data_IF_277735713202
#
_entry.id   IF_277735713202
#
_cell.length_a   1.000
_cell.length_b   1.000
_cell.length_c   1.000
_cell.angle_alpha   90.00
_cell.angle_beta   90.00
_cell.angle_gamma   90.00
#
_symmetry.space_group_name_H-M   'P 1'
#
loop_
_entity.id
_entity.type
_entity.pdbx_description
1 polymer ?
#
# COMPACT_ATOMS: atom_id res chain seq x y z
N UNK A 1 11.86 9.55 7.98
CA UNK A 1 11.24 8.19 8.00
C UNK A 1 10.00 8.40 8.24
N UNK A 2 9.17 8.20 7.53
CA UNK A 2 7.41 8.10 7.73
C UNK A 2 6.59 7.00 8.97
N UNK A 3 6.36 7.64 9.83
CA UNK A 3 5.75 6.17 10.68
C UNK A 3 4.57 5.68 10.58
N UNK A 4 3.94 4.90 10.19
CA UNK A 4 2.66 4.29 10.26
C UNK A 4 1.98 3.38 11.55
N UNK A 5 0.86 4.05 11.62
CA UNK A 5 0.60 3.42 13.56
C UNK A 5 -0.84 2.73 12.62
N UNK A 6 -1.24 1.98 12.79
CA UNK A 6 -2.49 0.89 12.73
C UNK A 6 -2.95 -0.17 14.17
N UNK A 7 -3.85 -0.01 14.30
CA UNK A 7 -4.46 -1.38 15.18
C UNK A 7 -4.32 -2.25 14.40
N UNK A 8 -4.18 -3.57 14.97
CA UNK A 8 -4.44 -5.21 14.67
C UNK A 8 -6.14 -5.44 14.59
N UNK A 9 -6.66 -5.82 13.79
CA UNK A 9 -8.19 -5.83 13.75
C UNK A 9 -8.20 -7.07 14.40
N UNK A 10 -9.64 -6.88 15.50
CA UNK A 10 -9.77 -8.12 16.43
C UNK A 10 -10.05 -9.64 15.91
N UNK A 11 -10.79 -9.69 14.22
CA UNK A 11 -10.56 -10.72 13.82
C UNK A 11 -9.47 -11.02 12.92
N UNK A 12 -8.71 -10.40 13.38
CA UNK A 12 -7.48 -11.07 12.77
C UNK A 12 -6.85 -12.64 13.70
N UNK A 13 -6.80 -13.70 12.99
CA UNK A 13 -5.97 -15.03 13.26
C UNK A 13 -5.16 -15.05 14.03
N UNK A 14 -4.50 -15.99 14.98
CA UNK A 14 -3.31 -15.70 15.98
C UNK A 14 -2.08 -16.26 14.77
N UNK A 15 -1.20 -15.89 15.01
CA UNK A 15 0.20 -16.66 14.16
C UNK A 15 0.52 -15.35 13.41
N UNK A 16 1.57 -15.93 12.50
CA UNK A 16 2.54 -14.70 11.48
C UNK A 16 1.62 -13.79 11.00
N UNK A 17 1.51 -12.84 11.38
CA UNK A 17 0.84 -11.69 10.38
C UNK A 17 1.79 -10.68 9.83
N UNK A 18 2.30 -10.41 8.55
CA UNK A 18 2.96 -10.40 7.58
C UNK A 18 2.70 -8.95 6.91
N UNK A 19 3.29 -7.51 7.36
CA UNK A 19 2.99 -6.49 6.95
C UNK A 19 3.80 -5.49 5.94
N UNK A 20 3.33 -5.44 4.51
CA UNK A 20 4.38 -4.91 3.88
C UNK A 20 3.43 -3.49 3.43
N UNK A 21 4.77 -2.24 3.70
CA UNK A 21 4.47 -1.23 3.17
C UNK A 21 5.54 -0.66 1.79
N UNK A 22 4.52 -0.65 0.86
CA UNK A 22 4.38 -0.48 -0.66
C UNK A 22 4.52 0.98 -1.01
N UNK A 23 6.39 1.63 -1.33
CA UNK A 23 6.13 3.13 -2.19
C UNK A 23 5.55 2.84 -3.68
N UNK A 24 4.57 3.86 -3.76
CA UNK A 24 4.02 3.80 -5.20
C UNK A 24 4.09 5.12 -6.07
N UNK A 25 4.74 5.26 -6.89
CA UNK A 25 4.76 6.51 -7.85
C UNK A 25 3.52 5.96 -9.26
N UNK A 26 2.99 7.52 -9.13
CA UNK A 26 2.20 7.19 -10.49
C UNK A 26 2.33 8.45 -11.32
N UNK A 27 2.61 8.57 -12.81
CA UNK A 27 3.01 9.24 -13.68
C UNK A 27 1.82 11.03 -13.48
N UNK A 28 0.77 10.09 -13.28
CA UNK A 28 -0.33 11.12 -13.20
C UNK A 28 -1.41 10.60 -11.83
N UNK A 29 -1.78 10.91 -11.22
CA UNK A 29 -2.90 10.39 -10.36
C UNK A 29 -3.93 10.59 -10.94
N UNK A 30 -4.28 9.65 -10.82
CA UNK A 30 -6.13 8.93 -11.09
C UNK A 30 -7.18 9.65 -11.79
N UNK A 31 -7.27 11.16 -10.48
CA UNK A 31 -8.39 11.98 -10.95
C UNK A 31 -7.80 13.26 -12.03
N UNK A 32 -6.55 13.31 -12.25
CA UNK A 32 -5.76 14.10 -12.78
C UNK A 32 -6.11 13.63 -14.60
N UNK A 33 -5.78 11.88 -14.66
CA UNK A 33 -5.73 11.14 -15.87
C UNK A 33 -7.35 10.57 -16.42
N UNK A 34 -8.23 10.86 -15.55
CA UNK A 34 -9.68 11.06 -15.53
C UNK A 34 -9.87 11.98 -15.93
N UNK A 35 -9.64 13.42 -15.49
CA UNK A 35 -10.08 14.44 -16.33
C UNK A 35 -9.55 15.08 -17.28
N UNK A 36 -8.01 15.16 -17.67
CA UNK A 36 -7.72 15.16 -18.86
C UNK A 36 -7.76 13.66 -20.13
N UNK A 37 -8.50 12.93 -19.67
CA UNK A 37 -9.26 11.88 -20.65
C UNK A 37 -7.69 11.42 -21.59
N UNK A 38 -6.99 10.93 -20.63
CA UNK A 38 -5.79 10.52 -21.16
C UNK A 38 -5.85 9.01 -20.85
N UNK A 39 -5.64 8.07 -21.76
CA UNK A 39 -5.09 6.41 -21.57
C UNK A 39 -4.75 6.13 -20.15
N UNK A 40 -5.41 5.33 -19.30
CA UNK A 40 -5.13 4.72 -18.07
C UNK A 40 -3.59 4.42 -17.91
N UNK A 41 -2.89 3.86 -19.26
CA UNK A 41 -1.87 3.22 -19.02
C UNK A 41 -1.03 4.98 -18.21
N UNK A 42 -0.86 5.50 -18.48
CA UNK A 42 -0.36 6.98 -17.81
C UNK A 42 -0.59 7.28 -16.18
N UNK A 43 -1.60 6.69 -15.79
CA UNK A 43 -1.74 6.43 -14.40
C UNK A 43 -1.65 5.17 -13.74
N UNK A 44 -0.91 4.06 -14.19
CA UNK A 44 -0.54 3.13 -13.93
C UNK A 44 0.40 3.39 -12.53
N UNK A 45 -0.11 2.50 -11.77
CA UNK A 45 0.95 2.51 -10.24
C UNK A 45 2.14 1.62 -10.48
N UNK A 46 2.89 2.49 -10.26
CA UNK A 46 4.32 1.61 -10.49
C UNK A 46 5.33 1.70 -8.99
N UNK A 47 5.74 0.35 -8.28
CA UNK A 47 6.15 0.03 -7.31
C UNK A 47 7.32 0.31 -7.23
N UNK A 48 7.53 1.47 -6.55
CA UNK A 48 9.13 1.93 -6.66
C UNK A 48 10.06 1.24 -5.52
N UNK A 49 9.50 0.97 -4.20
CA UNK A 49 9.95 0.32 -3.26
C UNK A 49 9.28 -0.69 -2.22
N UNK A 50 9.70 -1.80 -1.63
CA UNK A 50 8.63 -1.83 -0.44
C UNK A 50 9.85 -2.05 0.53
N UNK A 51 9.09 -2.22 1.75
CA UNK A 51 9.81 -2.97 3.17
C UNK A 51 8.18 -3.62 4.05
N UNK A 52 9.19 -5.04 4.21
CA UNK A 52 8.16 -5.79 5.09
C UNK A 52 8.53 -6.79 6.48
N UNK A 53 7.64 -6.30 7.27
CA UNK A 53 7.46 -6.70 8.68
C UNK A 53 6.97 -7.84 8.95
N UNK A 54 7.45 -8.88 9.68
CA UNK A 54 6.53 -9.55 10.43
C UNK A 54 6.65 -10.06 11.91
N UNK A 55 4.90 -10.05 12.07
CA UNK A 55 4.94 -9.51 13.65
C UNK A 55 3.79 -11.11 14.11
N UNK A 56 3.82 -11.25 14.82
CA UNK A 56 3.02 -12.95 15.80
C UNK A 56 2.08 -12.32 16.35
N UNK A 57 0.56 -12.62 15.85
CA UNK A 57 -0.77 -12.23 16.47
C UNK A 57 -0.67 -12.98 17.83
N UNK A 58 -0.62 -12.58 19.02
CA UNK A 58 -1.01 -13.84 20.43
C UNK A 58 -3.00 -14.17 19.69
N UNK A 59 -3.15 -15.28 20.74
CA UNK A 59 -4.50 -15.38 21.11
C UNK A 59 -5.13 -14.38 22.41
#
# INVERSE_FOLDING_TARGET
METFTWTVPNSAAPGPLTVRAVLNYQKLPTPVAQFLKVPMEEAEIIQVNYHETTITVLP
#
